data_IF_120622613435
#
_entry.id   IF_120622613435
#
_cell.length_a   1.000
_cell.length_b   1.000
_cell.length_c   1.000
_cell.angle_alpha   90.00
_cell.angle_beta   90.00
_cell.angle_gamma   90.00
#
_symmetry.space_group_name_H-M   'P 1'
#
loop_
_entity.id
_entity.type
_entity.pdbx_description
1 polymer ?
#
# COMPACT_ATOMS: atom_id res chain seq x y z
N UNK A 1 29.79 -61.81 -28.75
CA UNK A 1 29.65 -60.19 -28.84
C UNK A 1 28.54 -59.56 -28.01
N UNK A 2 29.14 -59.33 -26.65
CA UNK A 2 28.01 -58.93 -25.78
C UNK A 2 27.67 -57.54 -25.44
N UNK A 3 26.41 -57.15 -26.18
CA UNK A 3 25.69 -56.01 -25.85
C UNK A 3 25.06 -55.65 -24.52
N UNK A 4 25.94 -54.67 -23.96
CA UNK A 4 25.82 -54.12 -22.76
C UNK A 4 24.64 -53.33 -22.73
N UNK A 5 23.35 -53.49 -21.96
CA UNK A 5 21.96 -52.48 -22.29
C UNK A 5 22.18 -51.66 -20.98
N UNK A 6 22.66 -50.09 -21.62
CA UNK A 6 22.95 -49.56 -20.32
C UNK A 6 20.94 -48.80 -19.75
N UNK A 7 20.71 -48.89 -19.10
CA UNK A 7 19.50 -48.53 -18.26
C UNK A 7 19.91 -47.37 -17.99
N UNK A 8 19.22 -46.08 -18.60
CA UNK A 8 19.17 -44.81 -17.72
C UNK A 8 18.06 -44.62 -16.71
N UNK A 9 18.38 -44.74 -15.88
CA UNK A 9 17.33 -44.57 -14.66
C UNK A 9 16.85 -42.56 -14.93
N UNK A 10 16.17 -42.15 -15.35
CA UNK A 10 15.49 -41.30 -15.24
C UNK A 10 14.83 -40.85 -14.16
N UNK A 11 15.54 -39.85 -12.94
CA UNK A 11 14.56 -39.87 -11.74
C UNK A 11 13.92 -38.28 -11.98
N UNK A 12 12.45 -38.70 -12.23
CA UNK A 12 11.58 -37.77 -11.73
C UNK A 12 11.48 -37.30 -10.52
N UNK A 13 12.14 -35.71 -10.24
CA UNK A 13 12.07 -35.33 -8.70
C UNK A 13 10.46 -34.39 -9.28
N UNK A 14 10.36 -34.92 -8.16
CA UNK A 14 8.51 -34.46 -8.33
C UNK A 14 8.59 -32.95 -7.39
N UNK A 15 8.53 -31.91 -8.03
CA UNK A 15 8.51 -30.50 -7.54
C UNK A 15 7.15 -30.32 -6.85
N UNK A 16 6.93 -30.44 -5.50
CA UNK A 16 5.70 -30.53 -4.58
C UNK A 16 5.75 -28.81 -4.81
N UNK A 17 4.12 -28.17 -5.29
CA UNK A 17 4.25 -26.99 -5.59
C UNK A 17 4.66 -26.09 -3.81
N UNK A 18 5.07 -25.29 -3.97
CA UNK A 18 4.93 -25.06 -2.92
C UNK A 18 3.62 -24.00 -2.53
N UNK A 19 3.01 -23.85 -1.44
CA UNK A 19 2.17 -23.45 -0.71
C UNK A 19 2.59 -21.67 -1.32
N UNK A 20 1.75 -21.00 -1.58
CA UNK A 20 1.90 -19.18 -1.88
C UNK A 20 1.79 -18.88 -0.21
N UNK A 21 2.85 -18.30 0.00
CA UNK A 21 2.99 -17.38 1.34
C UNK A 21 2.04 -16.61 1.27
N UNK A 22 1.16 -16.23 2.50
CA UNK A 22 0.58 -15.97 2.93
C UNK A 22 0.85 -14.18 3.21
N UNK A 23 0.07 -13.05 2.64
CA UNK A 23 0.92 -11.90 2.99
C UNK A 23 0.55 -11.24 4.61
N UNK A 24 -0.13 -11.80 5.63
CA UNK A 24 0.21 -12.40 6.86
C UNK A 24 1.14 -13.04 7.30
N UNK A 25 1.98 -13.23 6.82
CA UNK A 25 2.84 -14.28 6.90
C UNK A 25 4.50 -13.67 6.96
N UNK A 26 3.90 -12.14 6.01
CA UNK A 26 5.31 -11.45 5.50
C UNK A 26 5.24 -9.66 6.51
N UNK A 27 4.02 -9.73 6.69
CA UNK A 27 3.18 -8.17 7.32
C UNK A 27 2.02 -8.86 8.82
N UNK A 28 2.54 -7.79 9.46
CA UNK A 28 1.73 -7.99 11.04
C UNK A 28 0.42 -7.09 10.43
N UNK A 29 -0.36 -8.20 10.38
CA UNK A 29 -1.80 -7.52 9.56
C UNK A 29 -2.53 -7.23 10.89
N UNK A 30 -2.68 -7.53 11.92
CA UNK A 30 -3.16 -7.56 13.13
C UNK A 30 -4.49 -6.44 13.91
N UNK A 31 -3.94 -4.97 13.43
CA UNK A 31 -4.45 -3.82 13.77
C UNK A 31 -4.62 -3.21 11.84
N UNK A 32 -5.30 -3.93 10.94
CA UNK A 32 -5.56 -3.47 9.78
C UNK A 32 -6.61 -3.96 8.91
N UNK A 33 -7.43 -3.23 8.42
CA UNK A 33 -8.43 -3.74 7.58
C UNK A 33 -7.35 -3.27 5.62
N UNK A 34 -7.91 -3.92 4.78
CA UNK A 34 -7.65 -3.88 3.42
C UNK A 34 -8.72 -3.62 2.72
N UNK A 35 -8.67 -2.47 1.96
CA UNK A 35 -9.54 -2.64 0.59
C UNK A 35 -8.38 -2.83 -0.60
N UNK A 36 -9.35 -3.15 -1.73
CA UNK A 36 -8.93 -3.72 -3.40
C UNK A 36 -9.82 -3.26 -4.02
N UNK A 37 -9.21 -3.38 -5.22
CA UNK A 37 -10.27 -2.33 -6.30
C UNK A 37 -11.57 -3.38 -7.09
N UNK A 38 -11.76 -3.95 -6.53
CA UNK A 38 -12.94 -4.84 -6.58
C UNK A 38 -14.35 -4.25 -6.00
N UNK A 39 -15.27 -5.14 -6.50
CA UNK A 39 -16.80 -4.63 -5.69
C UNK A 39 -17.49 -6.09 -5.84
N UNK A 40 -17.05 -7.18 -5.70
CA UNK A 40 -17.66 -8.79 -5.65
C UNK A 40 -18.28 -8.63 -4.13
N UNK A 41 -17.86 -8.29 -3.13
CA UNK A 41 -18.81 -8.27 -2.14
C UNK A 41 -19.84 -7.15 -2.20
N UNK A 42 -19.58 -5.57 -2.34
CA UNK A 42 -20.60 -5.04 -2.17
C UNK A 42 -20.19 -4.19 -4.25
N UNK A 43 -21.17 -4.31 -4.77
CA UNK A 43 -21.51 -3.99 -6.31
C UNK A 43 -21.31 -2.72 -6.07
N UNK A 44 -20.19 -2.71 -6.81
CA UNK A 44 -19.94 -0.42 -6.67
C UNK A 44 -18.95 0.32 -6.06
N UNK A 45 -18.56 -0.94 -5.41
CA UNK A 45 -17.80 -0.03 -4.18
C UNK A 45 -16.52 -0.89 -4.15
N UNK A 46 -15.04 -0.45 -3.52
CA UNK A 46 -14.43 -1.30 -3.38
C UNK A 46 -14.57 -2.46 -2.01
N UNK A 47 -14.31 -3.48 -2.36
CA UNK A 47 -14.33 -4.58 -1.25
C UNK A 47 -13.33 -4.41 0.05
N UNK A 48 -14.09 -4.50 1.34
CA UNK A 48 -13.19 -4.47 2.24
C UNK A 48 -12.90 -5.58 2.81
N UNK A 49 -11.69 -6.10 3.63
CA UNK A 49 -11.09 -7.37 4.53
C UNK A 49 -10.86 -7.40 5.65
N UNK A 50 -11.09 -7.44 6.61
CA UNK A 50 -10.73 -7.30 8.00
C UNK A 50 -10.33 -8.62 8.73
N UNK A 51 -9.98 -8.52 9.93
CA UNK A 51 -9.78 -9.28 11.25
C UNK A 51 -11.12 -10.43 11.59
N UNK A 52 -10.80 -11.32 11.30
CA UNK A 52 -9.87 -12.48 10.85
C UNK A 52 -9.90 -12.82 9.57
N UNK A 53 -10.31 -12.54 8.58
CA UNK A 53 -10.90 -13.12 7.16
C UNK A 53 -9.30 -12.47 6.45
N UNK A 54 -8.84 -11.03 7.14
CA UNK A 54 -7.41 -10.67 6.53
C UNK A 54 -6.21 -11.46 6.63
N UNK A 55 -6.44 -12.53 7.41
CA UNK A 55 -5.08 -13.12 8.21
C UNK A 55 -5.03 -14.23 7.22
N UNK A 56 -5.99 -14.69 6.05
CA UNK A 56 -6.41 -15.74 5.45
C UNK A 56 -6.00 -14.98 3.98
N UNK A 57 -6.47 -13.94 3.61
CA UNK A 57 -6.83 -13.43 2.30
C UNK A 57 -5.40 -12.95 1.61
N UNK A 58 -5.95 -13.16 -0.14
CA UNK A 58 -4.53 -13.32 -0.73
C UNK A 58 -5.84 -12.96 -2.22
N UNK A 59 -4.96 -12.24 -2.82
CA UNK A 59 -5.50 -11.94 -4.45
C UNK A 59 -4.34 -11.76 -5.32
N UNK A 60 -4.42 -12.84 -6.46
CA UNK A 60 -3.39 -13.01 -7.33
C UNK A 60 -3.52 -11.23 -8.16
N UNK A 61 -4.00 -10.39 -8.26
CA UNK A 61 -3.74 -8.94 -9.06
C UNK A 61 -3.99 -8.43 -7.76
N UNK A 62 -4.27 -8.32 -6.88
CA UNK A 62 -4.39 -7.23 -6.24
C UNK A 62 -4.06 -6.96 -4.61
N UNK A 63 -3.53 -8.25 -4.37
CA UNK A 63 -2.76 -8.37 -2.79
C UNK A 63 -2.51 -9.81 -2.57
N UNK A 64 -1.13 -9.75 -3.00
CA UNK A 64 -0.35 -11.22 -2.88
C UNK A 64 0.99 -10.89 -2.20
N UNK A 65 2.09 -11.89 -2.24
CA UNK A 65 2.89 -12.16 -1.87
C UNK A 65 3.60 -12.45 -2.91
N UNK A 66 5.08 -11.24 -3.15
CA UNK A 66 5.68 -11.10 -4.37
C UNK A 66 6.68 -12.50 -4.54
N UNK A 67 7.37 -12.45 -5.83
CA UNK A 67 8.06 -13.77 -6.14
C UNK A 67 9.15 -14.22 -5.34
N UNK A 68 10.10 -13.36 -4.93
CA UNK A 68 10.91 -13.53 -4.12
C UNK A 68 10.65 -13.71 -2.60
N UNK A 69 9.21 -13.92 -2.00
CA UNK A 69 8.53 -14.07 -0.60
C UNK A 69 8.57 -13.50 0.60
N UNK A 70 9.37 -11.94 -0.23
CA UNK A 70 9.97 -11.06 0.98
C UNK A 70 9.39 -9.81 1.39
N UNK A 71 8.20 -10.06 0.32
CA UNK A 71 7.50 -8.30 0.12
C UNK A 71 5.86 -9.01 -0.10
N UNK A 72 4.76 -7.55 0.39
CA UNK A 72 3.42 -7.91 -0.06
C UNK A 72 3.13 -7.20 -1.40
N UNK A 73 2.64 -7.31 -2.24
CA UNK A 73 2.30 -6.93 -3.10
C UNK A 73 0.87 -5.96 -3.09
N UNK A 74 0.79 -4.66 -3.31
CA UNK A 74 -0.35 -3.76 -2.92
C UNK A 74 -0.34 -3.37 -5.00
N UNK A 75 -1.61 -3.76 -5.49
CA UNK A 75 -1.73 -3.44 -6.96
C UNK A 75 -3.36 -2.93 -6.84
N UNK A 76 -3.44 -1.51 -7.69
CA UNK A 76 -4.85 -0.98 -7.94
C UNK A 76 -4.93 -0.52 -9.46
N UNK A 77 -5.83 -0.97 -10.18
CA UNK A 77 -5.91 -0.45 -11.63
C UNK A 77 -7.11 1.08 -11.78
N UNK A 78 -6.92 1.17 -12.80
CA UNK A 78 -7.75 2.71 -12.74
C UNK A 78 -8.99 2.52 -12.96
N UNK A 79 -9.07 1.50 -13.66
CA UNK A 79 -11.05 0.94 -14.16
C UNK A 79 -11.36 0.66 -12.80
N UNK A 80 -10.66 -0.34 -11.25
CA UNK A 80 -11.04 -0.14 -10.60
C UNK A 80 -12.22 0.02 -9.01
N UNK A 81 -12.97 -0.28 -8.63
CA UNK A 81 -13.75 0.18 -7.98
C UNK A 81 -13.35 1.34 -6.68
N UNK A 82 -14.28 2.24 -6.55
CA UNK A 82 -13.42 2.93 -5.03
C UNK A 82 -14.13 3.15 -4.03
N UNK A 83 -13.82 3.34 -2.95
CA UNK A 83 -14.42 3.65 -1.44
C UNK A 83 -15.46 4.92 -1.47
N UNK A 84 -16.44 4.84 -0.40
CA UNK A 84 -16.80 6.12 -0.51
C UNK A 84 -16.48 7.54 -0.31
N UNK A 85 -16.57 8.50 -0.83
CA UNK A 85 -16.42 9.91 -1.33
C UNK A 85 -14.84 9.73 -2.03
N UNK A 86 -14.18 8.30 -2.80
CA UNK A 86 -12.86 8.65 -3.25
C UNK A 86 -13.48 8.56 -5.10
N UNK A 87 -12.29 9.07 -5.75
CA UNK A 87 -12.56 8.95 -7.00
C UNK A 87 -11.40 8.27 -7.45
N UNK A 88 -10.69 6.96 -7.09
CA UNK A 88 -9.34 6.64 -7.00
C UNK A 88 -9.51 5.54 -6.75
N UNK A 89 -8.75 4.47 -7.52
CA UNK A 89 -9.12 2.97 -6.67
C UNK A 89 -7.86 2.88 -5.92
N UNK A 90 -7.69 1.79 -5.15
CA UNK A 90 -6.96 1.58 -4.22
C UNK A 90 -6.61 0.08 -3.92
N UNK A 91 -5.69 -0.24 -3.57
CA UNK A 91 -5.23 -1.77 -2.64
C UNK A 91 -4.64 -1.09 -1.49
N UNK A 92 -5.13 -0.89 -0.14
CA UNK A 92 -4.73 -0.32 0.54
C UNK A 92 -4.82 -0.65 1.99
N UNK A 93 -3.79 -0.84 3.05
CA UNK A 93 -3.97 -0.75 4.51
C UNK A 93 -5.23 0.32 5.10
N UNK A 94 -5.86 0.33 6.07
CA UNK A 94 -6.38 1.23 6.97
C UNK A 94 -5.91 0.97 8.46
N UNK A 95 -5.43 1.49 9.12
CA UNK A 95 -5.72 1.30 10.45
C UNK A 95 -6.46 0.88 11.12
N UNK A 96 -6.60 -0.05 12.05
CA UNK A 96 -7.94 -0.85 13.11
C UNK A 96 -6.71 -0.65 14.96
N UNK A 97 -7.94 -1.10 15.46
CA UNK A 97 -7.12 -1.34 17.04
C UNK A 97 -8.09 -2.15 17.55
N UNK A 98 -7.88 -3.08 18.63
CA UNK A 98 -8.63 -3.71 19.20
C UNK A 98 -8.25 -4.63 18.50
N UNK A 99 -7.31 -5.51 17.92
CA UNK A 99 -7.00 -6.86 17.26
C UNK A 99 -8.14 -6.66 15.87
N UNK A 100 -8.38 -5.80 15.13
CA UNK A 100 -8.59 -5.50 13.82
C UNK A 100 -10.18 -5.22 14.12
N UNK A 101 -11.01 -4.77 15.23
CA UNK A 101 -12.09 -5.29 15.44
C UNK A 101 -12.97 -3.81 15.36
N UNK A 102 -11.83 -2.98 15.86
CA UNK A 102 -12.32 -1.17 16.25
C UNK A 102 -11.50 -0.24 14.74
N UNK A 103 -12.18 0.48 14.24
CA UNK A 103 -11.45 1.71 13.60
C UNK A 103 -10.81 2.13 14.03
N UNK A 104 -9.54 2.33 14.14
CA UNK A 104 -8.52 3.79 14.80
C UNK A 104 -9.26 5.06 14.64
N UNK A 105 -8.99 5.74 15.57
CA UNK A 105 -9.21 7.38 15.67
C UNK A 105 -8.40 7.93 16.77
N UNK A 106 -7.46 8.22 16.47
CA UNK A 106 -6.65 9.26 17.58
C UNK A 106 -6.40 10.58 17.39
N UNK A 107 -5.37 11.36 17.95
CA UNK A 107 -5.64 13.22 17.97
C UNK A 107 -3.57 13.43 18.06
N UNK A 108 -3.21 14.22 17.07
CA UNK A 108 -2.16 14.73 16.98
C UNK A 108 -1.73 15.14 18.28
N UNK A 109 -2.50 16.27 19.22
CA UNK A 109 -2.32 16.47 20.47
C UNK A 109 -1.94 15.23 21.75
N UNK A 110 -1.94 13.83 21.51
CA UNK A 110 -2.04 13.20 22.54
C UNK A 110 -1.36 12.17 22.52
N UNK A 111 -0.42 11.51 22.94
CA UNK A 111 0.58 10.38 22.38
C UNK A 111 1.76 10.82 21.50
N UNK A 112 1.75 9.68 21.58
CA UNK A 112 3.09 9.45 19.70
C UNK A 112 2.50 8.44 19.17
N UNK A 113 2.35 8.86 18.02
CA UNK A 113 1.72 7.71 16.82
C UNK A 113 2.82 7.66 15.84
N UNK A 114 3.40 6.51 15.37
CA UNK A 114 4.35 5.98 14.52
C UNK A 114 3.58 4.89 13.43
N UNK A 115 3.76 5.80 12.06
CA UNK A 115 4.08 4.97 11.01
C UNK A 115 5.13 4.43 10.18
N UNK A 116 5.65 3.68 10.31
CA UNK A 116 6.71 3.26 9.41
C UNK A 116 6.19 2.52 7.89
N UNK A 117 6.97 2.48 7.17
CA UNK A 117 6.42 1.47 5.68
C UNK A 117 8.44 1.72 5.15
N UNK A 118 8.76 0.38 4.82
CA UNK A 118 9.76 0.09 4.22
C UNK A 118 9.04 -0.87 2.55
N UNK A 119 9.48 -0.19 1.43
CA UNK A 119 8.51 -0.18 0.37
C UNK A 119 9.59 -0.38 -1.07
N UNK A 120 8.81 -0.09 -2.35
CA UNK A 120 9.31 0.26 -3.24
C UNK A 120 8.00 0.58 -3.98
N UNK A 121 7.95 1.61 -4.86
CA UNK A 121 6.89 1.41 -6.16
C UNK A 121 7.27 0.80 -6.89
N UNK A 122 6.34 0.10 -7.85
CA UNK A 122 7.31 -1.07 -8.71
C UNK A 122 6.44 -0.51 -10.12
N UNK A 123 5.10 -0.02 -9.92
CA UNK A 123 4.62 0.44 -11.63
C UNK A 123 3.53 1.74 -11.28
N UNK A 124 3.23 2.33 -12.29
CA UNK A 124 2.54 3.88 -11.92
C UNK A 124 1.49 3.57 -13.14
N UNK A 125 0.45 4.30 -13.23
CA UNK A 125 -0.28 4.71 -14.19
C UNK A 125 0.24 5.18 -15.10
N UNK A 126 -0.27 5.10 -16.82
CA UNK A 126 -0.08 5.27 -17.95
C UNK A 126 -0.01 7.10 -18.24
N UNK A 127 -1.48 7.14 -17.82
CA UNK A 127 -1.24 9.01 -18.83
C UNK A 127 -1.26 9.82 -17.52
N UNK A 128 -1.37 9.47 -16.34
CA UNK A 128 -1.11 10.21 -15.20
C UNK A 128 -0.54 8.61 -14.43
N UNK A 129 0.59 9.18 -14.21
CA UNK A 129 1.46 8.25 -13.43
C UNK A 129 2.09 9.45 -11.95
N UNK A 130 0.74 8.90 -11.36
CA UNK A 130 0.55 9.07 -9.42
C UNK A 130 0.20 8.59 -9.05
N UNK A 131 0.50 8.11 -7.95
CA UNK A 131 0.35 7.11 -6.77
C UNK A 131 0.83 7.90 -5.16
N UNK A 132 -0.19 7.50 -4.27
CA UNK A 132 0.05 8.10 -2.94
C UNK A 132 0.73 6.44 -2.21
N UNK A 133 1.47 6.38 -1.17
CA UNK A 133 2.20 4.96 -0.54
C UNK A 133 2.31 5.44 0.92
N UNK A 134 1.77 5.83 1.38
CA UNK A 134 1.25 6.05 2.60
C UNK A 134 0.42 7.76 3.10
N UNK A 135 -0.23 7.44 4.12
CA UNK A 135 -0.90 8.52 4.57
C UNK A 135 -1.61 8.85 5.90
N UNK A 136 -1.43 10.13 6.44
CA UNK A 136 -2.36 10.27 7.26
C UNK A 136 -3.66 11.03 6.81
N UNK A 137 -5.14 10.21 7.23
CA UNK A 137 -6.31 10.49 7.31
C UNK A 137 -6.92 10.83 8.53
N UNK A 138 -7.53 11.52 8.20
CA UNK A 138 -8.63 11.83 9.52
C UNK A 138 -9.77 11.66 9.06
N UNK A 139 -11.56 12.26 9.69
CA UNK A 139 -12.79 11.98 9.31
C UNK A 139 -13.12 12.60 8.16
N UNK A 140 -12.45 13.87 7.57
CA UNK A 140 -12.54 14.54 6.85
C UNK A 140 -11.91 14.27 5.47
N UNK A 141 -10.33 14.36 5.23
CA UNK A 141 -9.90 13.91 4.09
C UNK A 141 -8.08 13.79 4.59
N UNK A 142 -7.53 13.60 3.76
CA UNK A 142 -6.16 12.98 3.85
C UNK A 142 -5.38 14.61 4.78
N UNK A 143 -4.71 14.23 5.74
CA UNK A 143 -3.69 15.35 6.38
C UNK A 143 -2.77 15.52 5.82
N UNK A 144 -1.75 14.37 5.29
CA UNK A 144 -0.85 14.64 5.09
C UNK A 144 -0.26 13.28 4.34
N UNK A 145 0.20 13.10 2.91
CA UNK A 145 0.84 11.87 2.08
C UNK A 145 2.21 11.92 1.80
N UNK A 146 2.79 10.63 1.25
CA UNK A 146 3.77 10.17 0.64
C UNK A 146 3.13 10.15 -0.27
N UNK A 147 3.66 10.68 -1.70
CA UNK A 147 3.07 10.58 -2.68
C UNK A 147 4.33 10.99 -3.98
N UNK A 148 4.32 9.60 -5.15
CA UNK A 148 5.19 9.62 -6.18
C UNK A 148 4.21 10.65 -7.48
N UNK A 149 4.64 11.60 -8.25
CA UNK A 149 4.01 11.48 -9.47
C UNK A 149 5.21 11.73 -10.44
N UNK A 150 5.37 10.77 -11.69
CA UNK A 150 6.51 10.65 -12.68
C UNK A 150 7.30 10.07 -12.01
N UNK A 151 8.60 10.78 -11.72
CA UNK A 151 9.43 10.53 -10.80
C UNK A 151 10.01 11.41 -9.70
N UNK A 152 9.29 11.99 -9.32
CA UNK A 152 9.42 13.27 -7.83
C UNK A 152 8.12 12.80 -6.85
N UNK A 153 9.20 12.16 -5.87
CA UNK A 153 8.58 11.66 -4.88
C UNK A 153 8.47 13.23 -3.45
N UNK A 154 7.38 13.32 -3.17
CA UNK A 154 7.34 14.26 -2.27
C UNK A 154 6.00 14.46 -1.09
N UNK A 155 6.33 15.28 -0.15
CA UNK A 155 4.68 14.76 0.74
C UNK A 155 3.88 16.03 0.70
N UNK A 156 2.85 16.04 0.47
CA UNK A 156 1.76 16.89 0.16
C UNK A 156 0.94 16.80 1.50
N UNK A 157 0.42 18.16 1.99
CA UNK A 157 -0.35 18.42 2.89
C UNK A 157 -2.21 19.05 2.27
N UNK A 158 -2.95 18.10 2.75
CA UNK A 158 -4.38 18.84 2.48
C UNK A 158 -3.84 18.94 -0.03
N UNK A 159 -4.49 19.67 -0.23
CA UNK A 159 -4.20 20.51 -1.53
C UNK A 159 -2.83 21.48 -2.09
N UNK A 160 -1.36 21.46 -1.00
CA UNK A 160 -0.73 21.69 -0.96
C UNK A 160 1.11 20.44 -0.60
N UNK A 161 1.52 21.42 -2.05
CA UNK A 161 2.80 20.32 -2.14
C UNK A 161 4.04 20.75 -1.50
N UNK A 162 4.08 19.93 -0.76
CA UNK A 162 4.93 19.94 0.22
C UNK A 162 7.00 19.75 -0.02
N UNK A 163 7.73 19.52 0.81
CA UNK A 163 8.95 19.12 0.19
C UNK A 163 9.46 17.82 -0.71
N UNK A 164 10.25 18.23 -1.74
CA UNK A 164 10.44 16.72 -2.36
C UNK A 164 11.85 15.65 -1.55
N UNK A 165 11.43 14.50 -1.70
CA UNK A 165 11.97 13.66 -0.77
C UNK A 165 13.35 13.02 -1.82
N UNK A 166 12.47 12.88 -3.18
CA UNK A 166 13.33 12.40 -3.74
C UNK A 166 13.03 12.79 -5.59
N UNK A 167 13.52 13.67 -5.94
CA UNK A 167 13.59 14.09 -7.51
C UNK A 167 13.71 13.31 -8.45
N UNK A 168 14.67 12.22 -8.84
CA UNK A 168 14.40 11.36 -9.12
C UNK A 168 14.64 9.68 -9.10
N UNK A 169 13.43 9.47 -8.68
CA UNK A 169 12.73 8.27 -8.17
C UNK A 169 13.21 6.97 -9.63
N UNK A 170 13.84 5.82 -9.13
CA UNK A 170 13.57 5.23 -10.04
C UNK A 170 12.55 3.95 -9.69
N UNK A 171 11.74 3.39 -10.44
CA UNK A 171 10.57 2.50 -10.09
C UNK A 171 11.38 1.24 -9.68
N UNK A 172 10.82 0.62 -8.70
CA UNK A 172 11.64 -0.43 -7.80
C UNK A 172 12.73 -0.23 -6.90
N UNK A 173 13.19 0.99 -7.12
CA UNK A 173 14.05 1.49 -5.92
C UNK A 173 13.46 1.62 -4.09
N UNK A 174 14.00 0.50 -3.72
CA UNK A 174 13.50 0.43 -1.95
C UNK A 174 13.67 1.88 -1.46
N UNK A 175 13.00 1.91 -0.71
CA UNK A 175 12.76 2.91 0.47
C UNK A 175 11.67 2.69 1.81
N UNK A 176 12.70 3.43 2.58
CA UNK A 176 11.40 3.69 3.90
C UNK A 176 10.81 5.35 3.87
N UNK A 177 10.01 5.07 4.47
CA UNK A 177 9.15 6.38 4.79
C UNK A 177 8.96 6.36 6.45
N UNK A 178 8.51 7.19 7.28
CA UNK A 178 8.13 7.52 8.41
C UNK A 178 6.84 8.46 8.30
N UNK A 179 6.26 8.61 9.58
CA UNK A 179 5.40 9.32 9.88
C UNK A 179 5.36 9.30 11.32
N UNK A 180 6.23 10.53 12.22
CA UNK A 180 5.73 10.46 13.64
C UNK A 180 4.88 12.03 13.95
N UNK A 181 4.31 11.88 14.67
CA UNK A 181 2.92 12.38 15.06
C UNK A 181 2.61 12.59 16.72
N UNK A 182 3.61 13.54 17.33
CA UNK A 182 3.11 14.13 18.87
C UNK A 182 3.09 15.48 18.51
N UNK A 183 2.24 16.25 20.02
CA UNK A 183 2.51 17.33 20.56
C UNK A 183 2.02 18.30 18.85
N UNK A 184 0.75 17.91 18.47
CA UNK A 184 0.42 18.64 17.06
C UNK A 184 1.20 19.13 15.98
N UNK A 185 2.17 18.32 15.45
CA UNK A 185 3.24 17.75 15.29
C UNK A 185 3.79 16.81 14.54
N UNK A 186 3.37 16.68 13.16
CA UNK A 186 3.82 15.15 12.07
C UNK A 186 5.28 15.44 11.79
N UNK A 187 5.78 14.54 12.23
CA UNK A 187 7.39 14.54 11.45
C UNK A 187 7.40 13.56 10.25
N UNK A 188 7.68 13.86 9.16
CA UNK A 188 7.66 12.94 8.09
C UNK A 188 9.39 12.71 8.02
N UNK A 189 9.78 11.02 7.67
CA UNK A 189 11.39 10.81 7.59
C UNK A 189 11.50 10.21 6.39
N UNK A 190 12.62 10.56 5.71
CA UNK A 190 12.71 9.52 4.46
C UNK A 190 14.15 8.66 4.64
N UNK A 191 14.10 7.16 4.32
CA UNK A 191 15.76 6.67 4.31
C UNK A 191 16.11 6.85 6.29
N UNK A 192 14.84 6.99 6.85
CA UNK A 192 15.68 7.36 8.26
C UNK A 192 15.54 8.75 9.07
N UNK A 193 16.16 9.80 7.89
CA UNK A 193 16.27 11.08 7.85
C UNK A 193 14.97 12.08 7.80
N UNK A 194 15.09 12.44 8.84
CA UNK A 194 13.97 13.78 9.20
C UNK A 194 14.48 14.59 7.79
N UNK A 195 12.85 14.76 7.03
CA UNK A 195 12.48 15.51 5.89
C UNK A 195 11.90 16.80 6.54
N UNK A 196 10.99 16.91 7.08
CA UNK A 196 9.99 17.72 7.27
C UNK A 196 9.42 17.43 8.42
N UNK A 197 8.62 18.60 9.04
CA UNK A 197 7.89 18.65 10.59
C UNK A 197 6.49 19.44 9.90
N UNK A 198 5.72 19.05 9.98
CA UNK A 198 4.46 19.76 10.04
C UNK A 198 3.36 20.17 11.16
N UNK A 199 3.79 21.10 11.76
CA UNK A 199 2.78 21.71 12.79
C UNK A 199 1.51 22.17 11.98
N UNK A 200 0.60 20.89 12.81
CA UNK A 200 -0.93 20.77 11.96
C UNK A 200 -1.55 20.43 13.67
N UNK A 201 -2.54 20.76 13.92
CA UNK A 201 -3.73 19.85 14.74
C UNK A 201 -4.70 19.47 14.25
N UNK A 202 -5.01 17.62 14.33
CA UNK A 202 -5.95 16.95 13.69
C UNK A 202 -6.67 15.61 14.72
N UNK A 203 -7.25 15.32 14.69
CA UNK A 203 -8.31 14.70 15.13
C UNK A 203 -9.02 13.78 14.71
N UNK A 204 -9.16 12.20 15.27
CA UNK A 204 -9.91 11.30 14.22
C UNK A 204 -8.98 10.61 13.59
N UNK A 205 -7.75 10.76 13.83
CA UNK A 205 -7.05 10.57 12.83
C UNK A 205 -6.71 8.47 12.56
N UNK A 206 -6.05 8.15 11.68
CA UNK A 206 -5.53 7.23 11.09
C UNK A 206 -4.91 6.79 10.38
N UNK A 207 -3.69 5.89 10.05
CA UNK A 207 -2.56 5.56 9.08
C UNK A 207 -3.34 4.59 7.90
N UNK A 208 -2.62 4.89 6.72
CA UNK A 208 -3.34 4.23 5.60
C UNK A 208 -1.28 3.55 5.23
N UNK A 209 -1.84 2.13 4.52
CA UNK A 209 -0.37 2.22 3.54
C UNK A 209 -0.88 1.10 2.50
N UNK A 210 0.11 1.16 1.36
CA UNK A 210 -0.55 0.66 0.36
C UNK A 210 -0.22 1.68 -0.97
N UNK A 211 -0.92 0.81 -2.32
CA UNK A 211 -0.98 1.37 -3.25
C UNK A 211 -2.41 2.56 -3.86
N UNK A 212 -2.47 3.51 -3.30
CA UNK A 212 -3.49 4.46 -3.84
C UNK A 212 -3.34 4.90 -4.67
N UNK A 213 -3.52 4.79 -6.49
CA UNK A 213 -3.79 5.40 -7.37
C UNK A 213 -4.21 6.64 -7.42
N UNK A 214 -3.71 7.38 -7.95
CA UNK A 214 -4.15 8.61 -8.15
C UNK A 214 -4.82 9.23 -10.21
N UNK A 215 -5.12 7.73 -10.57
CA UNK A 215 -5.49 8.02 -12.20
C UNK A 215 -6.62 7.38 -11.75
N UNK A 216 -7.76 7.61 -12.96
CA UNK A 216 -8.22 6.35 -13.29
C UNK A 216 -8.99 6.80 -14.52
N UNK A 217 -9.98 5.69 -15.17
CA UNK A 217 -10.09 5.43 -16.80
C UNK A 217 -11.68 5.58 -16.45
N UNK A 218 -12.41 6.33 -15.68
CA UNK A 218 -13.92 6.37 -15.30
C UNK A 218 -13.91 7.39 -14.10
N UNK A 219 -15.68 8.28 -14.03
CA UNK A 219 -16.55 8.60 -13.06
C UNK A 219 -15.60 10.06 -13.30
N UNK A 220 -15.65 10.83 -12.14
CA UNK A 220 -15.49 11.97 -12.08
C UNK A 220 -14.01 12.57 -12.49
N UNK A 221 -13.39 11.59 -12.13
CA UNK A 221 -11.93 11.51 -12.08
C UNK A 221 -11.18 11.10 -13.42
N UNK A 222 -12.17 11.14 -14.02
CA UNK A 222 -11.40 10.36 -15.75
C UNK A 222 -10.40 11.14 -16.09
N UNK A 223 -9.12 10.52 -16.39
CA UNK A 223 -8.19 10.98 -17.21
C UNK A 223 -8.24 10.42 -18.77
N UNK A 224 -8.22 11.37 -19.31
CA UNK A 224 -8.44 11.27 -21.26
C UNK A 224 -7.01 10.26 -21.22
N UNK A 225 -7.58 9.43 -22.36
CA UNK A 225 -6.33 8.30 -22.68
C UNK A 225 -6.28 7.33 -21.54
N UNK A 226 -6.36 7.30 -20.60
CA UNK A 226 -5.91 6.47 -19.50
C UNK A 226 -6.84 5.32 -19.70
N UNK A 227 -6.33 3.82 -19.91
CA UNK A 227 -6.68 2.55 -20.20
C UNK A 227 -7.38 2.02 -18.86
N UNK A 228 -8.43 1.15 -18.93
CA UNK A 228 -8.59 0.66 -17.30
C UNK A 228 -7.79 -0.13 -17.01
N UNK A 229 -7.14 -0.77 -17.91
CA UNK A 229 -6.19 -1.93 -17.02
C UNK A 229 -4.87 -1.29 -16.95
N UNK A 230 -4.51 -0.12 -17.00
CA UNK A 230 -3.30 0.43 -16.07
C UNK A 230 -3.54 0.67 -14.78
N UNK A 231 -2.06 0.50 -14.64
CA UNK A 231 -1.84 0.06 -12.43
C UNK A 231 -1.24 0.83 -11.77
N UNK A 232 -0.82 1.10 -10.71
CA UNK A 232 -0.22 1.64 -9.37
C UNK A 232 0.40 0.12 -8.78
N UNK A 233 1.59 -0.01 -8.83
CA UNK A 233 2.16 -1.06 -7.54
C UNK A 233 3.18 -0.46 -6.57
N UNK A 234 2.41 -1.42 -5.06
CA UNK A 234 3.58 -1.15 -4.58
C UNK A 234 3.80 -2.31 -4.06
N UNK A 235 5.41 -2.64 -3.51
CA UNK A 235 5.66 -3.50 -2.98
C UNK A 235 6.40 -3.21 -1.43
N UNK A 236 5.37 -3.93 -0.25
CA UNK A 236 5.93 -3.68 1.21
C UNK A 236 6.46 -4.72 1.79
N UNK A 237 7.56 -4.27 2.50
CA UNK A 237 8.00 -5.36 3.16
C UNK A 237 8.50 -5.16 4.28
N UNK A 238 8.19 -4.28 4.71
CA UNK A 238 7.33 -3.84 6.13
C UNK A 238 6.55 -3.09 6.39
N UNK A 239 5.50 -2.95 7.37
CA UNK A 239 4.62 -1.96 7.67
C UNK A 239 4.46 -1.77 9.56
N UNK A 240 5.00 -0.89 10.33
CA UNK A 240 4.21 -1.04 11.49
C UNK A 240 3.80 0.13 12.34
N UNK A 241 3.18 0.04 13.17
CA UNK A 241 2.64 1.14 14.14
C UNK A 241 2.95 1.01 15.27
N UNK A 242 2.82 1.93 16.05
CA UNK A 242 3.16 2.33 17.61
C UNK A 242 2.80 3.48 17.83
N UNK A 243 1.58 3.15 19.07
CA UNK A 243 1.06 4.38 20.04
C UNK A 243 1.61 4.26 21.27
N UNK A 244 2.08 5.12 21.69
CA UNK A 244 2.74 5.68 23.17
C UNK A 244 1.85 6.70 23.66
#
# INVERSE_FOLDING_TARGET
>A
MNLNKFLLLVALSSVKPALAQLPSEILTLQNWKLNVPEGIKTPGRSDEYKQPELNTYQHPQWFHTNASGDAVVFRANTGGTTTSGSGYPRSELREMTNDGKKNASWSSSTGTHTLFIDQRISHLPLEKPHIVVGQIHDDQDDVIVFRLEKNKLFVKMGDEKGPVLEENYQLGTRFTVSFKVSKDQTDCYYNGQLRFSYPKAFRNAYFKAGAYVQSSCQGKRKVKGESCEAYGEVEIYKVSLNHE
#
